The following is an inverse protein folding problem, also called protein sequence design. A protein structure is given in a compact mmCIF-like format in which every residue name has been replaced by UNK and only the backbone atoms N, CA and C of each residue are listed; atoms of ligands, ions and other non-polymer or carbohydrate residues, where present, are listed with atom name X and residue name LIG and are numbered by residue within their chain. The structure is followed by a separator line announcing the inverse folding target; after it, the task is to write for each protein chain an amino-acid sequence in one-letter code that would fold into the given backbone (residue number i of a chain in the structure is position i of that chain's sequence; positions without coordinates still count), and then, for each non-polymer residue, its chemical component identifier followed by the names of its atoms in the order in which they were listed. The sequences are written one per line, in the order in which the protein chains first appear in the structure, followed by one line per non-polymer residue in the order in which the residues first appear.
data_IF_700997396548
#
_entry.id   IF_700997396548
#
_cell.length_a   1.000
_cell.length_b   1.000
_cell.length_c   1.000
_cell.angle_alpha   90.00
_cell.angle_beta   90.00
_cell.angle_gamma   90.00
#
_symmetry.space_group_name_H-M   'P 1'
#
loop_
_entity.id
_entity.type
_entity.pdbx_description
1 polymer ?
#
# COMPACT_ATOMS: atom_id res chain seq x y z
N UNK A 1 9.53 -20.25 -70.16
CA UNK A 1 9.54 -21.33 -69.06
C UNK A 1 10.66 -20.78 -68.46
N UNK A 2 10.15 -18.90 -67.60
CA UNK A 2 11.54 -18.66 -67.07
C UNK A 2 10.65 -18.84 -65.36
N UNK A 3 11.57 -19.52 -64.30
CA UNK A 3 11.03 -19.64 -62.99
C UNK A 3 11.51 -18.57 -62.04
N UNK A 4 10.68 -18.28 -61.29
CA UNK A 4 10.93 -16.50 -60.28
C UNK A 4 11.98 -16.90 -59.17
N UNK A 5 12.85 -15.84 -58.90
CA UNK A 5 13.72 -15.73 -57.85
C UNK A 5 13.08 -15.86 -57.31
N UNK A 6 12.33 -16.46 -55.79
CA UNK A 6 12.70 -15.98 -54.79
C UNK A 6 14.04 -15.35 -53.72
N UNK A 7 13.13 -14.38 -53.34
CA UNK A 7 13.75 -13.01 -52.64
C UNK A 7 13.76 -13.69 -51.24
N UNK A 8 14.83 -14.10 -51.05
CA UNK A 8 15.47 -14.61 -49.77
C UNK A 8 15.50 -13.58 -48.52
N UNK A 9 14.06 -12.91 -47.53
CA UNK A 9 14.86 -11.70 -46.97
C UNK A 9 16.24 -12.07 -45.80
N UNK A 10 16.93 -11.57 -45.21
CA UNK A 10 17.98 -11.17 -44.13
C UNK A 10 17.09 -11.38 -42.97
N UNK A 11 17.67 -12.77 -42.50
CA UNK A 11 17.12 -12.98 -41.16
C UNK A 11 18.33 -12.15 -40.21
N UNK A 12 17.04 -11.86 -38.99
CA UNK A 12 17.62 -10.80 -37.99
C UNK A 12 18.59 -11.27 -37.31
N UNK A 13 19.96 -10.17 -37.35
CA UNK A 13 20.78 -10.62 -36.46
C UNK A 13 20.68 -10.87 -34.99
N UNK A 14 21.05 -12.34 -33.77
CA UNK A 14 20.80 -12.53 -33.19
C UNK A 14 21.28 -11.77 -31.89
N UNK A 15 22.04 -11.02 -32.35
CA UNK A 15 22.57 -9.91 -31.12
C UNK A 15 21.87 -8.54 -30.94
N UNK A 16 20.62 -7.97 -31.26
CA UNK A 16 19.68 -7.44 -30.96
C UNK A 16 18.27 -7.50 -29.93
N UNK A 17 17.85 -8.60 -30.03
CA UNK A 17 17.34 -9.17 -28.97
C UNK A 17 17.93 -9.23 -27.82
N UNK A 18 19.00 -10.01 -27.48
CA UNK A 18 19.57 -10.12 -26.24
C UNK A 18 20.22 -8.82 -25.31
N UNK A 19 20.47 -7.61 -26.56
CA UNK A 19 20.95 -6.46 -25.68
C UNK A 19 19.67 -6.02 -25.48
N UNK A 20 18.32 -6.09 -26.40
CA UNK A 20 17.16 -5.29 -25.74
C UNK A 20 16.72 -5.66 -24.48
N UNK A 21 16.70 -7.22 -23.88
CA UNK A 21 15.93 -7.42 -23.05
C UNK A 21 17.14 -7.67 -22.08
N UNK A 22 18.45 -7.31 -21.80
CA UNK A 22 18.91 -7.00 -21.20
C UNK A 22 18.96 -5.44 -20.66
N UNK A 23 18.83 -4.45 -21.68
CA UNK A 23 18.70 -3.11 -21.68
C UNK A 23 17.04 -3.28 -20.90
N UNK A 24 16.14 -3.62 -20.59
CA UNK A 24 14.67 -3.89 -20.68
C UNK A 24 14.92 -4.22 -18.66
N UNK A 25 15.42 -5.23 -18.57
CA UNK A 25 15.68 -6.01 -17.57
C UNK A 25 16.17 -4.38 -16.44
N UNK A 26 17.31 -4.38 -16.77
CA UNK A 26 18.00 -3.55 -16.04
C UNK A 26 17.19 -2.23 -15.43
N UNK A 27 16.31 -2.11 -16.42
CA UNK A 27 15.25 -0.63 -16.26
C UNK A 27 14.44 -1.23 -15.21
N UNK A 28 13.87 -2.63 -15.25
CA UNK A 28 13.01 -3.50 -14.13
C UNK A 28 13.59 -3.09 -13.10
N UNK A 29 14.81 -3.76 -13.05
CA UNK A 29 15.45 -4.11 -11.63
C UNK A 29 16.03 -2.58 -10.45
N UNK A 30 16.16 -1.65 -11.19
CA UNK A 30 16.72 0.00 -11.29
C UNK A 30 14.77 0.37 -10.69
N UNK A 31 13.83 0.03 -11.42
CA UNK A 31 12.70 0.28 -10.71
C UNK A 31 12.00 0.04 -9.17
N UNK A 32 12.27 -1.14 -9.64
CA UNK A 32 12.54 -2.41 -7.92
C UNK A 32 13.52 -1.91 -7.36
N UNK A 33 14.26 -1.26 -7.21
CA UNK A 33 14.93 -0.98 -6.30
C UNK A 33 14.51 0.22 -5.58
N UNK A 34 14.63 0.95 -6.77
CA UNK A 34 13.60 2.73 -5.84
C UNK A 34 11.99 2.00 -5.02
N UNK A 35 11.38 1.39 -5.49
CA UNK A 35 9.74 0.95 -5.07
C UNK A 35 10.35 -0.04 -3.93
N UNK A 36 11.35 -0.55 -3.79
CA UNK A 36 11.99 -1.45 -2.66
C UNK A 36 13.33 -1.15 -1.80
N UNK A 37 13.22 0.61 -0.93
CA UNK A 37 14.39 0.60 -0.54
C UNK A 37 15.03 0.22 0.46
N UNK A 38 14.34 -0.62 0.95
CA UNK A 38 15.20 -1.74 2.45
C UNK A 38 16.14 -2.38 1.89
N UNK A 39 17.73 -2.54 2.27
CA UNK A 39 18.83 -3.03 1.92
C UNK A 39 18.59 -4.84 2.14
N UNK A 40 18.70 -5.80 0.82
CA UNK A 40 18.17 -7.08 0.59
C UNK A 40 16.34 -7.49 0.49
N UNK A 41 16.07 -6.51 0.16
CA UNK A 41 14.65 -6.62 0.15
C UNK A 41 14.24 -6.89 -1.71
N UNK A 42 14.91 -6.51 -2.36
CA UNK A 42 15.28 -7.15 -3.78
C UNK A 42 16.57 -7.17 -3.94
N UNK A 43 17.28 -8.72 -4.08
CA UNK A 43 18.64 -8.88 -4.80
C UNK A 43 18.39 -9.37 -5.95
N UNK A 44 18.75 -9.43 -6.66
CA UNK A 44 18.96 -10.11 -8.74
C UNK A 44 20.37 -10.92 -8.07
N UNK A 45 20.61 -11.94 -8.72
CA UNK A 45 21.67 -12.82 -8.89
C UNK A 45 21.66 -12.92 -10.40
N UNK A 46 22.63 -11.95 -10.87
CA UNK A 46 22.92 -12.62 -12.54
C UNK A 46 23.22 -14.01 -13.23
N UNK A 47 24.13 -14.47 -12.65
CA UNK A 47 24.64 -16.29 -12.39
C UNK A 47 23.28 -16.98 -12.44
N UNK A 48 22.32 -17.03 -11.80
CA UNK A 48 21.46 -18.16 -12.00
C UNK A 48 20.02 -17.06 -12.44
N UNK A 49 20.12 -16.23 -13.36
CA UNK A 49 19.01 -15.17 -13.36
C UNK A 49 17.59 -15.01 -12.20
N UNK A 50 18.24 -15.29 -11.06
CA UNK A 50 17.14 -15.65 -9.97
C UNK A 50 16.95 -14.10 -9.56
N UNK A 51 15.75 -13.45 -9.33
CA UNK A 51 15.31 -12.87 -8.33
C UNK A 51 15.08 -13.19 -7.39
N UNK A 52 15.46 -12.47 -5.94
CA UNK A 52 14.78 -12.91 -4.26
C UNK A 52 14.56 -11.42 -3.90
N UNK A 53 13.15 -11.46 -3.59
CA UNK A 53 11.94 -10.89 -2.95
C UNK A 53 11.88 -11.57 -1.44
N UNK A 54 12.49 -10.18 -0.93
CA UNK A 54 12.22 -10.65 0.95
C UNK A 54 11.67 -9.76 1.46
N UNK A 55 10.44 -9.84 2.42
CA UNK A 55 9.73 -8.59 2.83
C UNK A 55 10.02 -9.12 4.28
N UNK A 56 10.97 -8.51 5.12
CA UNK A 56 11.24 -8.54 6.54
C UNK A 56 10.32 -7.89 7.08
N UNK A 57 9.97 -8.79 7.96
CA UNK A 57 9.15 -8.91 9.10
C UNK A 57 9.39 -7.67 9.85
N UNK A 58 8.27 -6.22 9.59
CA UNK A 58 8.38 -4.89 10.19
C UNK A 58 7.05 -4.68 11.10
N UNK A 59 6.90 -5.80 11.09
CA UNK A 59 5.48 -4.92 11.86
C UNK A 59 4.48 -5.84 13.12
N UNK A 60 5.47 -7.16 13.39
CA UNK A 60 5.07 -7.34 14.77
C UNK A 60 6.27 -7.31 16.04
N UNK A 61 6.15 -6.28 16.04
CA UNK A 61 6.56 -6.02 17.67
C UNK A 61 5.13 -5.89 18.49
N UNK A 62 5.00 -7.37 19.06
CA UNK A 62 4.12 -7.99 19.51
C UNK A 62 4.57 -7.65 20.54
N UNK A 63 4.15 -6.30 21.88
CA UNK A 63 4.96 -6.07 22.84
C UNK A 63 4.64 -7.08 23.81
N UNK A 64 4.67 -8.31 23.42
CA UNK A 64 5.05 -9.66 24.69
C UNK A 64 6.49 -9.94 24.36
N UNK A 65 7.39 -9.53 24.66
CA UNK A 65 8.47 -9.45 24.90
C UNK A 65 8.77 -11.44 24.68
N UNK A 66 8.17 -12.18 24.15
CA UNK A 66 8.61 -13.58 23.66
C UNK A 66 9.08 -13.28 22.27
N UNK A 67 10.72 -14.10 22.55
CA UNK A 67 11.54 -14.09 21.75
C UNK A 67 11.46 -14.92 20.41
N UNK A 68 10.05 -14.99 20.17
CA UNK A 68 9.74 -15.69 18.46
C UNK A 68 10.34 -15.49 17.40
N UNK A 69 10.99 -16.49 16.72
CA UNK A 69 11.65 -16.36 15.02
C UNK A 69 10.24 -15.57 14.25
N UNK A 70 10.39 -14.17 14.34
CA UNK A 70 9.49 -13.77 13.06
C UNK A 70 10.48 -13.52 12.04
N UNK A 71 9.94 -15.35 10.97
CA UNK A 71 10.65 -15.24 9.25
C UNK A 71 10.27 -14.41 8.82
N UNK A 72 11.04 -13.82 7.22
CA UNK A 72 10.49 -12.81 6.25
C UNK A 72 9.78 -13.87 5.48
N UNK A 73 8.70 -13.26 4.80
CA UNK A 73 8.35 -13.72 3.71
C UNK A 73 8.94 -13.64 2.50
N UNK A 74 9.43 -14.51 1.77
CA UNK A 74 10.20 -15.31 0.37
C UNK A 74 9.29 -15.18 -0.54
N UNK A 75 9.60 -14.43 -1.08
CA UNK A 75 9.53 -15.44 -3.09
C UNK A 75 10.83 -15.60 -3.74
N UNK A 76 10.87 -16.32 -4.29
CA UNK A 76 11.99 -16.30 -5.48
C UNK A 76 11.73 -16.88 -6.94
N UNK A 77 11.77 -15.88 -7.84
CA UNK A 77 11.80 -15.95 -8.98
C UNK A 77 13.29 -16.32 -10.21
N UNK A 78 12.92 -17.24 -10.72
CA UNK A 78 13.64 -17.29 -11.84
C UNK A 78 13.27 -16.89 -13.38
N UNK A 79 14.14 -16.22 -14.02
CA UNK A 79 14.03 -15.98 -15.10
C UNK A 79 14.55 -16.35 -16.54
N UNK A 80 13.96 -16.62 -17.91
CA UNK A 80 14.29 -16.22 -18.96
C UNK A 80 15.02 -15.80 -19.33
N UNK A 81 15.75 -16.87 -20.01
CA UNK A 81 17.35 -15.93 -20.74
C UNK A 81 16.97 -14.70 -21.35
N UNK A 82 15.77 -14.71 -22.20
CA UNK A 82 15.42 -13.53 -23.25
C UNK A 82 14.15 -12.59 -22.38
N UNK A 83 13.75 -12.87 -21.38
CA UNK A 83 13.21 -12.34 -20.21
C UNK A 83 13.22 -10.30 -20.49
N UNK A 84 12.68 -9.53 -20.65
CA UNK A 84 11.20 -9.59 -20.74
C UNK A 84 10.77 -9.22 -22.19
N UNK A 85 11.63 -9.99 -23.11
CA UNK A 85 11.38 -10.11 -24.82
C UNK A 85 10.55 -11.72 -25.15
N UNK A 86 10.79 -12.51 -24.48
CA UNK A 86 10.27 -13.75 -24.28
C UNK A 86 9.80 -14.77 -23.00
N UNK A 87 8.63 -15.25 -22.69
CA UNK A 87 8.41 -15.95 -21.59
C UNK A 87 8.23 -14.93 -20.11
N UNK A 88 7.97 -15.53 -18.93
CA UNK A 88 7.62 -15.15 -17.78
C UNK A 88 8.72 -15.70 -16.39
N UNK A 89 9.12 -14.86 -15.64
CA UNK A 89 9.28 -15.32 -14.69
C UNK A 89 8.93 -16.61 -13.84
N UNK A 90 9.40 -17.85 -13.37
CA UNK A 90 8.99 -19.16 -12.94
C UNK A 90 9.42 -18.71 -11.16
N UNK A 91 8.24 -19.04 -10.90
CA UNK A 91 8.06 -18.63 -9.07
C UNK A 91 8.72 -20.26 -8.79
N UNK A 92 10.29 -19.91 -7.93
CA UNK A 92 10.87 -21.05 -7.25
C UNK A 92 10.35 -21.48 -5.98
N UNK A 93 10.45 -20.47 -4.96
CA UNK A 93 9.53 -20.89 -3.76
C UNK A 93 8.97 -19.42 -3.73
N UNK A 94 8.11 -19.49 -2.69
CA UNK A 94 6.86 -18.21 -2.15
C UNK A 94 6.73 -18.89 -0.79
N UNK A 95 7.12 -18.60 0.35
CA UNK A 95 6.83 -18.80 1.72
C UNK A 95 6.80 -17.60 2.64
N UNK A 96 5.39 -17.82 3.51
CA UNK A 96 5.10 -17.01 4.17
C UNK A 96 6.04 -16.99 5.54
N UNK A 97 6.16 -15.81 6.24
CA UNK A 97 7.57 -15.50 7.02
C UNK A 97 7.04 -16.26 8.37
N UNK A 98 5.92 -16.46 8.52
CA UNK A 98 5.35 -17.06 10.27
C UNK A 98 5.48 -18.27 10.19
N UNK A 99 4.87 -19.25 9.42
CA UNK A 99 4.10 -20.19 9.44
C UNK A 99 5.37 -21.57 8.36
N UNK A 100 5.86 -20.82 7.65
CA UNK A 100 7.02 -21.28 6.34
C UNK A 100 5.95 -22.09 5.44
N UNK A 101 4.81 -21.23 5.29
CA UNK A 101 3.85 -22.36 4.84
C UNK A 101 3.77 -21.88 3.29
N UNK A 102 3.97 -22.85 2.54
CA UNK A 102 4.18 -23.10 1.11
C UNK A 102 2.69 -22.29 -0.15
N UNK A 103 3.49 -21.40 -0.12
CA UNK A 103 2.47 -20.02 -1.03
C UNK A 103 2.55 -20.25 -2.35
N UNK A 104 3.07 -20.74 -2.95
CA UNK A 104 3.49 -20.90 -4.35
C UNK A 104 2.22 -20.96 -5.04
N UNK A 105 1.38 -22.20 -5.10
CA UNK A 105 0.22 -22.47 -5.87
C UNK A 105 -0.90 -21.04 -5.92
N UNK A 106 -1.18 -20.66 -4.60
CA UNK A 106 -1.92 -19.33 -4.47
C UNK A 106 -1.48 -18.32 -5.04
N UNK A 107 0.27 -17.87 -5.04
CA UNK A 107 1.04 -16.75 -5.59
C UNK A 107 0.56 -17.08 -7.53
N UNK A 108 0.82 -18.42 -7.85
CA UNK A 108 0.80 -18.61 -9.22
C UNK A 108 -0.74 -18.59 -9.50
N UNK A 109 -1.59 -18.65 -8.95
CA UNK A 109 -3.15 -18.32 -9.49
C UNK A 109 -3.37 -17.01 -9.42
N UNK A 110 -3.29 -16.49 -8.30
CA UNK A 110 -3.25 -15.02 -8.24
C UNK A 110 -2.42 -14.14 -9.52
N UNK A 111 -1.24 -14.86 -9.76
CA UNK A 111 -0.23 -14.57 -11.15
C UNK A 111 -1.17 -14.75 -12.81
N UNK A 112 -1.99 -16.02 -12.61
CA UNK A 112 -2.23 -16.60 -14.20
C UNK A 112 -3.57 -15.15 -13.71
N UNK A 113 -4.34 -14.87 -12.71
CA UNK A 113 -5.62 -14.40 -12.94
C UNK A 113 -5.17 -12.37 -13.28
N UNK A 114 -3.74 -12.23 -13.65
CA UNK A 114 -3.33 -11.20 -14.40
C UNK A 114 -3.47 -11.23 -15.92
N UNK A 115 -3.69 -13.10 -16.42
CA UNK A 115 -4.04 -12.66 -17.95
C UNK A 115 -2.85 -12.31 -18.85
N UNK A 116 -1.41 -12.46 -18.41
CA UNK A 116 -0.32 -12.29 -18.85
C UNK A 116 0.22 -12.68 -20.87
N UNK A 117 0.28 -11.96 -21.30
CA UNK A 117 0.20 -12.67 -22.75
C UNK A 117 1.56 -14.01 -22.68
N UNK A 118 1.12 -15.03 -23.24
CA UNK A 118 1.73 -16.28 -22.96
C UNK A 118 3.32 -16.62 -23.65
N UNK A 119 3.86 -15.39 -24.60
CA UNK A 119 4.93 -15.30 -25.45
C UNK A 119 5.83 -14.28 -24.15
N UNK A 120 5.24 -13.23 -23.38
CA UNK A 120 6.28 -12.58 -23.03
C UNK A 120 5.67 -11.07 -23.68
N UNK A 121 6.76 -10.39 -23.33
CA UNK A 121 6.98 -8.92 -23.67
C UNK A 121 6.70 -7.99 -23.00
N UNK A 122 6.32 -7.75 -21.84
CA UNK A 122 6.09 -7.22 -20.94
C UNK A 122 6.81 -7.39 -19.44
N UNK A 123 7.55 -6.09 -19.05
CA UNK A 123 7.94 -6.13 -17.40
C UNK A 123 6.62 -6.45 -16.92
N UNK A 124 6.87 -7.46 -15.80
CA UNK A 124 5.97 -8.07 -14.85
C UNK A 124 6.37 -8.77 -13.52
N UNK A 125 7.81 -8.08 -12.95
CA UNK A 125 8.70 -8.46 -11.86
C UNK A 125 7.50 -7.80 -10.70
N UNK A 126 7.32 -6.24 -10.83
CA UNK A 126 6.56 -6.21 -9.88
C UNK A 126 5.13 -6.30 -9.58
N UNK A 127 4.66 -7.15 -10.90
CA UNK A 127 2.55 -7.58 -10.70
C UNK A 127 3.03 -8.87 -9.97
N UNK A 128 4.01 -9.81 -9.93
CA UNK A 128 4.82 -11.00 -9.28
C UNK A 128 4.54 -10.63 -7.72
N UNK A 129 5.77 -9.64 -7.36
CA UNK A 129 5.68 -9.11 -5.52
C UNK A 129 4.38 -8.99 -5.56
N UNK A 130 3.58 -8.02 -6.27
CA UNK A 130 2.16 -7.89 -5.79
C UNK A 130 1.27 -8.70 -5.58
N UNK A 131 1.37 -10.11 -6.57
CA UNK A 131 0.66 -11.15 -6.18
C UNK A 131 1.18 -11.83 -5.26
N UNK A 132 2.37 -11.86 -4.77
CA UNK A 132 2.71 -12.63 -3.82
C UNK A 132 2.40 -12.07 -2.19
N UNK A 133 2.47 -10.22 -2.46
CA UNK A 133 1.85 -9.84 -1.38
C UNK A 133 0.59 -9.82 -0.36
N UNK A 134 -0.37 -9.74 -1.52
CA UNK A 134 -1.69 -10.11 -1.45
C UNK A 134 -1.86 -11.34 -0.88
N UNK A 135 -1.14 -12.31 -1.70
CA UNK A 135 -1.33 -13.84 -1.07
C UNK A 135 -1.09 -13.75 0.23
N UNK A 136 0.28 -12.98 0.86
CA UNK A 136 0.74 -13.33 2.21
C UNK A 136 0.03 -12.52 3.49
N UNK A 137 -0.47 -11.17 3.12
CA UNK A 137 -1.34 -10.45 3.55
C UNK A 137 -3.16 -11.33 3.59
N UNK A 138 -4.04 -12.16 2.18
CA UNK A 138 -5.00 -12.98 2.88
C UNK A 138 -4.56 -14.25 3.74
N UNK A 139 -3.46 -14.48 3.77
CA UNK A 139 -3.12 -15.90 4.75
C UNK A 139 -2.82 -15.40 6.02
N UNK A 140 -2.33 -14.17 6.44
CA UNK A 140 -2.37 -13.97 7.78
C UNK A 140 -3.85 -13.60 8.00
N UNK A 141 -4.59 -12.58 7.68
CA UNK A 141 -6.22 -12.79 7.72
C UNK A 141 -7.27 -14.03 8.15
N UNK A 142 -6.44 -15.09 7.37
CA UNK A 142 -7.02 -16.42 7.91
C UNK A 142 -6.62 -16.74 9.30
N UNK A 143 -5.41 -16.47 9.30
CA UNK A 143 -4.66 -17.50 10.73
C UNK A 143 -5.42 -16.81 11.81
N UNK A 144 -5.60 -15.06 11.94
CA UNK A 144 -6.48 -14.09 13.05
C UNK A 144 -7.75 -15.04 13.35
N UNK A 145 -8.38 -15.27 12.25
CA UNK A 145 -10.24 -15.90 12.55
C UNK A 145 -9.79 -17.47 13.19
N UNK A 146 -9.59 -18.18 12.78
CA UNK A 146 -9.49 -19.62 13.13
C UNK A 146 -8.72 -19.82 14.90
N UNK A 147 -7.93 -18.87 15.36
CA UNK A 147 -7.56 -18.68 16.93
C UNK A 147 -8.66 -19.15 18.23
N UNK A 148 -9.96 -18.93 17.99
CA UNK A 148 -10.56 -18.57 18.95
C UNK A 148 -11.97 -19.59 19.32
N UNK A 149 -11.64 -20.79 18.59
CA UNK A 149 -12.70 -22.20 19.28
C UNK A 149 -12.05 -23.16 19.93
N UNK A 150 -11.23 -23.10 20.93
CA UNK A 150 -11.67 -24.32 21.80
C UNK A 150 -11.06 -23.79 23.56
N UNK A 151 -11.94 -24.16 24.44
CA UNK A 151 -11.77 -24.33 25.57
C UNK A 151 -12.94 -24.45 27.17
N UNK A 152 -13.97 -25.06 26.24
CA UNK A 152 -14.58 -25.42 27.25
C UNK A 152 -15.31 -27.31 27.72
N UNK A 153 -14.49 -27.84 27.55
CA UNK A 153 -14.24 -29.51 28.10
C UNK A 153 -14.29 -29.41 29.30
N UNK A 154 -15.40 -28.91 29.75
CA UNK A 154 -15.89 -29.22 31.20
C UNK A 154 -16.49 -31.06 30.91
N UNK A 155 -15.82 -31.79 31.70
CA UNK A 155 -17.02 -33.04 31.61
C UNK A 155 -17.24 -33.02 33.21
N UNK A 156 -18.78 -33.17 33.36
CA UNK A 156 -19.15 -33.13 34.48
C UNK A 156 -20.80 -33.52 34.28
N UNK A 157 -21.41 -34.61 34.15
CA UNK A 157 -22.58 -34.81 34.56
C UNK A 157 -23.03 -34.72 36.13
N UNK A 158 -24.39 -34.16 36.16
CA UNK A 158 -25.59 -35.17 36.64
C UNK A 158 -26.51 -34.66 36.08
N UNK A 159 -27.21 -35.94 36.37
CA UNK A 159 -28.50 -35.98 35.84
C UNK A 159 -29.55 -35.08 36.76
N UNK A 160 -30.51 -34.86 35.97
CA UNK A 160 -31.73 -33.79 36.81
C UNK A 160 -32.51 -33.17 35.57
N UNK A 161 -34.09 -34.06 35.78
CA UNK A 161 -34.99 -33.78 34.69
C UNK A 161 -35.56 -32.75 35.55
N UNK A 162 -35.64 -31.66 34.75
CA UNK A 162 -36.60 -30.32 34.79
C UNK A 162 -37.22 -30.05 33.44
N UNK A 163 -38.32 -29.99 32.80
CA UNK A 163 -39.00 -29.33 31.65
C UNK A 163 -39.24 -27.86 31.71
N UNK A 164 -39.24 -27.02 31.38
CA UNK A 164 -39.26 -25.68 31.16
C UNK A 164 -38.60 -24.97 29.67
N UNK A 165 -39.57 -24.54 28.72
CA UNK A 165 -39.98 -23.26 28.04
C UNK A 165 -38.89 -22.46 27.27
N UNK A 166 -39.80 -22.21 26.34
CA UNK A 166 -38.67 -21.62 25.29
C UNK A 166 -38.06 -20.05 24.92
N UNK A 167 -36.85 -20.22 24.92
CA UNK A 167 -36.43 -19.01 24.20
C UNK A 167 -35.52 -19.07 23.51
N UNK A 168 -35.52 -19.30 22.31
CA UNK A 168 -34.23 -19.25 21.05
C UNK A 168 -34.22 -17.92 20.46
N UNK A 169 -33.99 -16.84 20.97
CA UNK A 169 -33.96 -15.82 19.97
C UNK A 169 -33.34 -14.57 21.19
N UNK A 170 -31.62 -14.66 21.18
CA UNK A 170 -31.19 -13.75 21.93
C UNK A 170 -29.85 -13.44 22.01
N UNK A 171 -28.96 -14.17 21.11
CA UNK A 171 -27.60 -14.94 21.20
C UNK A 171 -26.51 -13.99 19.99
N UNK A 172 -27.23 -13.75 18.98
CA UNK A 172 -26.22 -12.81 18.07
C UNK A 172 -25.88 -11.70 17.76
N UNK A 173 -26.04 -10.96 18.62
CA UNK A 173 -25.83 -9.51 18.57
C UNK A 173 -24.67 -9.03 19.46
N UNK A 174 -23.48 -9.85 20.13
CA UNK A 174 -22.79 -9.49 20.63
C UNK A 174 -21.27 -9.31 19.98
N UNK A 175 -21.25 -9.44 18.25
CA UNK A 175 -20.09 -9.13 17.84
C UNK A 175 -19.57 -8.01 17.16
N UNK A 176 -20.68 -6.64 17.31
CA UNK A 176 -20.25 -4.95 16.90
C UNK A 176 -20.27 -3.83 17.95
N UNK A 177 -19.29 -4.52 18.78
CA UNK A 177 -18.76 -3.26 19.51
C UNK A 177 -17.26 -2.92 18.66
N UNK A 178 -17.62 -2.53 17.17
CA UNK A 178 -16.27 -2.13 16.74
C UNK A 178 -16.11 -0.43 17.47
N UNK A 179 -15.19 -0.68 18.11
CA UNK A 179 -14.84 1.13 18.37
C UNK A 179 -15.31 2.25 17.45
N UNK A 180 -15.92 3.38 17.47
CA UNK A 180 -16.10 4.73 16.78
C UNK A 180 -14.97 4.69 15.80
N UNK A 181 -15.38 4.09 14.28
CA UNK A 181 -14.85 4.44 13.22
C UNK A 181 -14.69 5.53 13.06
N UNK A 182 -12.93 5.82 12.74
CA UNK A 182 -12.96 7.03 12.81
C UNK A 182 -13.45 7.43 11.30
N UNK A 183 -14.48 8.68 11.23
CA UNK A 183 -15.12 8.64 10.13
C UNK A 183 -14.31 9.42 8.77
N UNK A 184 -12.83 9.34 8.81
CA UNK A 184 -12.45 10.08 7.90
C UNK A 184 -10.92 9.10 7.64
N UNK A 185 -10.15 8.85 6.02
CA UNK A 185 -9.43 8.40 6.03
C UNK A 185 -7.99 9.40 5.31
N UNK A 186 -6.87 9.30 5.84
CA UNK A 186 -5.75 9.79 4.78
C UNK A 186 -4.90 8.77 4.20
N UNK A 187 -4.64 8.80 3.14
CA UNK A 187 -3.74 7.73 2.13
C UNK A 187 -2.61 8.54 1.66
N UNK A 188 -1.47 8.23 1.36
CA UNK A 188 -0.62 8.69 0.11
C UNK A 188 0.10 7.53 -0.13
N UNK A 189 -0.05 7.69 -1.31
CA UNK A 189 0.47 6.60 -2.85
C UNK A 189 1.53 7.16 -3.50
N UNK A 190 2.82 6.84 -3.33
CA UNK A 190 3.45 6.42 -4.44
C UNK A 190 3.68 5.87 -5.91
N UNK A 191 3.92 6.50 -6.71
CA UNK A 191 4.04 5.81 -8.25
C UNK A 191 5.33 5.88 -8.87
N UNK A 192 5.74 5.21 -9.83
CA UNK A 192 7.18 5.55 -10.28
C UNK A 192 6.73 6.48 -11.05
N UNK A 193 6.12 6.53 -12.30
CA UNK A 193 5.47 7.83 -13.07
C UNK A 193 4.39 8.21 -13.15
N UNK A 194 3.28 9.13 -13.00
CA UNK A 194 2.17 9.50 -13.29
C UNK A 194 2.38 10.04 -14.36
N UNK A 195 2.68 10.07 -15.60
CA UNK A 195 2.58 10.89 -16.91
C UNK A 195 1.43 10.49 -17.70
N UNK A 196 0.78 9.41 -17.42
CA UNK A 196 -0.51 8.86 -18.31
C UNK A 196 -1.70 9.76 -18.47
N UNK A 197 -2.30 10.29 -19.29
CA UNK A 197 -3.57 11.49 -19.18
C UNK A 197 -4.10 10.16 -18.90
N UNK A 198 -4.84 9.05 -19.10
CA UNK A 198 -5.94 8.37 -18.69
C UNK A 198 -5.78 8.14 -16.60
N UNK A 199 -4.46 8.28 -16.69
CA UNK A 199 -3.94 7.63 -14.95
C UNK A 199 -4.13 8.86 -14.49
N UNK A 200 -3.90 10.14 -14.91
CA UNK A 200 -3.95 11.27 -13.93
C UNK A 200 -5.95 11.80 -14.20
N UNK A 201 -6.23 11.66 -15.35
CA UNK A 201 -8.24 11.82 -14.98
C UNK A 201 -8.47 10.87 -14.32
N UNK A 202 -8.11 9.50 -14.02
CA UNK A 202 -8.58 8.39 -12.96
C UNK A 202 -7.98 9.00 -11.22
N UNK A 203 -6.91 9.42 -11.21
CA UNK A 203 -6.96 10.31 -10.17
C UNK A 203 -7.14 11.55 -9.67
N UNK A 204 -7.72 12.13 -10.55
CA UNK A 204 -8.13 13.69 -10.44
C UNK A 204 -9.67 13.56 -10.23
N UNK A 205 -10.58 12.46 -10.66
CA UNK A 205 -11.69 12.45 -10.08
C UNK A 205 -12.55 10.96 -10.06
N UNK A 206 -12.83 10.99 -8.19
CA UNK A 206 -13.30 9.77 -7.95
C UNK A 206 -14.54 9.30 -8.41
N UNK A 207 -14.93 7.90 -8.85
CA UNK A 207 -15.75 7.71 -9.63
C UNK A 207 -17.20 7.69 -8.78
N UNK A 208 -17.16 7.76 -7.31
CA UNK A 208 -17.86 7.85 -6.40
C UNK A 208 -18.63 9.23 -6.30
N UNK A 209 -17.85 10.02 -6.08
CA UNK A 209 -18.70 11.56 -5.96
C UNK A 209 -19.87 12.09 -6.99
N UNK A 210 -19.99 11.45 -8.09
CA UNK A 210 -20.86 11.46 -9.35
C UNK A 210 -21.98 11.18 -8.59
N UNK A 211 -22.50 10.03 -7.78
CA UNK A 211 -23.58 9.02 -7.61
C UNK A 211 -24.58 9.57 -5.87
N UNK A 212 -23.94 10.45 -5.74
CA UNK A 212 -24.61 10.19 -4.39
C UNK A 212 -25.70 11.91 -4.45
N UNK A 213 -27.28 11.31 -4.64
CA UNK A 213 -28.36 12.38 -4.83
C UNK A 213 -28.40 13.56 -3.82
N UNK A 214 -28.18 14.53 -4.00
CA UNK A 214 -28.65 15.83 -3.22
C UNK A 214 -30.05 15.85 -3.00
N UNK A 215 -30.53 14.97 -1.92
CA UNK A 215 -32.00 15.17 -1.56
C UNK A 215 -32.25 15.45 0.16
N UNK A 216 -32.11 16.18 -0.04
CA UNK A 216 -33.20 17.07 1.27
C UNK A 216 -32.69 17.87 2.48
N UNK A 217 -33.50 18.60 2.46
CA UNK A 217 -33.55 20.38 2.91
C UNK A 217 -33.48 20.75 4.12
N UNK A 218 -33.58 19.48 4.67
CA UNK A 218 -34.40 19.84 6.32
C UNK A 218 -33.84 19.35 7.00
N UNK A 219 -32.26 18.98 7.24
CA UNK A 219 -31.47 19.27 9.15
C UNK A 219 -30.64 20.09 8.60
N UNK A 220 -29.83 20.36 9.86
CA UNK A 220 -28.65 21.57 9.68
C UNK A 220 -27.41 20.41 9.71
N UNK A 221 -27.60 20.77 8.38
CA UNK A 221 -26.10 20.14 7.55
C UNK A 221 -24.53 20.50 8.24
N UNK A 222 -24.36 19.69 8.49
CA UNK A 222 -22.56 18.94 8.67
C UNK A 222 -22.31 18.91 6.98
N UNK A 223 -21.84 19.74 6.83
CA UNK A 223 -20.66 19.93 5.26
C UNK A 223 -20.94 18.00 4.68
N UNK A 224 -21.43 17.46 4.11
CA UNK A 224 -20.50 15.93 3.67
C UNK A 224 -19.63 16.23 2.70
N UNK A 225 -18.24 16.38 3.40
CA UNK A 225 -16.97 16.65 2.87
C UNK A 225 -16.73 15.48 1.94
N UNK A 226 -16.40 15.48 0.65
CA UNK A 226 -16.03 14.47 -0.43
C UNK A 226 -14.43 14.25 0.00
N UNK A 227 -13.93 13.46 -1.37
CA UNK A 227 -12.61 13.04 -1.39
C UNK A 227 -12.20 14.64 -1.96
N UNK A 228 -10.71 14.74 -0.77
CA UNK A 228 -10.10 16.12 -0.88
C UNK A 228 -8.39 15.53 -1.32
N UNK A 229 -7.37 16.26 -1.96
CA UNK A 229 -6.26 15.31 -2.27
C UNK A 229 -5.60 16.24 -3.59
N UNK A 230 -4.20 16.01 -3.81
CA UNK A 230 -2.78 16.36 -4.48
C UNK A 230 -2.62 14.98 -5.29
N UNK A 231 -2.27 15.35 -5.87
CA UNK A 231 -1.28 15.02 -7.29
C UNK A 231 -0.58 15.37 -7.91
N UNK A 232 0.14 14.96 -7.99
CA UNK A 232 1.99 15.64 -8.49
C UNK A 232 1.98 14.35 -9.49
N UNK A 233 2.02 14.47 -10.80
CA UNK A 233 2.51 13.64 -12.23
C UNK A 233 3.80 13.76 -12.18
N UNK A 234 4.35 12.57 -13.03
CA UNK A 234 5.87 12.95 -13.24
C UNK A 234 6.69 12.00 -12.64
N UNK A 235 8.07 12.11 -12.63
CA UNK A 235 8.57 11.48 -11.33
C UNK A 235 8.96 11.66 -10.19
N UNK A 236 8.87 11.46 -8.94
CA UNK A 236 8.07 10.03 -8.68
C UNK A 236 6.33 10.85 -9.32
N UNK A 237 5.88 9.58 -9.41
CA UNK A 237 4.36 10.29 -9.51
C UNK A 237 3.94 9.89 -7.60
N UNK A 238 3.01 10.82 -7.13
CA UNK A 238 2.11 10.80 -6.17
C UNK A 238 0.49 11.17 -5.71
N UNK A 239 0.43 10.86 -5.09
CA UNK A 239 -0.72 11.13 -5.15
C UNK A 239 -1.55 10.77 -3.60
N UNK A 240 -2.51 12.30 -2.78
CA UNK A 240 -2.48 12.87 -1.79
C UNK A 240 -3.80 12.51 -1.83
N UNK A 241 -4.59 11.36 -1.03
CA UNK A 241 -6.60 11.68 -0.92
C UNK A 241 -6.51 11.55 0.66
N UNK A 242 -7.76 12.53 1.22
CA UNK A 242 -8.42 12.26 2.66
C UNK A 242 -9.25 12.84 2.55
N UNK A 243 -10.43 12.45 3.50
CA UNK A 243 -11.57 12.32 3.14
C UNK A 243 -12.34 11.61 3.84
N UNK A 244 -13.93 11.06 3.75
CA UNK A 244 -14.72 10.08 4.26
C UNK A 244 -13.96 8.63 4.00
N UNK A 245 -13.74 8.11 5.51
CA UNK A 245 -13.01 6.59 5.21
C UNK A 245 -13.71 5.56 3.78
N UNK A 246 -14.89 5.37 3.66
CA UNK A 246 -15.61 4.65 2.57
C UNK A 246 -15.46 4.99 1.56
N UNK A 247 -15.35 6.73 1.34
CA UNK A 247 -15.21 6.97 0.20
C UNK A 247 -14.02 7.29 -0.32
N UNK A 248 -12.34 7.37 0.69
CA UNK A 248 -11.32 7.00 0.29
C UNK A 248 -10.68 5.72 0.06
N UNK A 249 -11.49 4.60 0.60
CA UNK A 249 -11.12 3.49 0.89
C UNK A 249 -11.75 2.70 -0.59
N UNK A 250 -12.86 3.38 -1.08
CA UNK A 250 -13.44 2.46 -2.35
C UNK A 250 -12.76 3.41 -3.78
N UNK A 251 -12.08 4.49 -3.33
CA UNK A 251 -11.47 5.02 -4.79
C UNK A 251 -9.92 4.63 -4.49
N UNK A 252 -9.20 4.47 -3.67
CA UNK A 252 -8.13 3.88 -3.67
C UNK A 252 -8.22 2.19 -4.32
N UNK A 253 -9.05 1.54 -3.79
CA UNK A 253 -9.94 -0.02 -4.25
C UNK A 253 -9.35 0.26 -5.43
N UNK A 254 -10.58 1.45 -6.33
CA UNK A 254 -10.46 1.48 -7.74
C UNK A 254 -9.18 1.71 -8.44
N UNK A 255 -8.36 2.75 -8.19
CA UNK A 255 -7.27 2.74 -8.53
C UNK A 255 -5.99 1.68 -8.50
N UNK A 256 -6.38 0.84 -7.67
CA UNK A 256 -5.44 0.37 -7.35
C UNK A 256 -5.97 -1.10 -8.10
N UNK A 257 -7.35 -1.69 -8.70
CA UNK A 257 -7.92 -2.10 -9.26
C UNK A 257 -7.47 -1.92 -10.76
N UNK A 258 -6.73 -0.67 -11.18
CA UNK A 258 -5.73 -0.50 -12.64
C UNK A 258 -5.01 -1.26 -12.69
N UNK A 259 -3.93 -1.77 -11.83
CA UNK A 259 -2.92 -2.23 -11.98
C UNK A 259 -1.79 -1.15 -12.28
N UNK A 260 -1.68 -0.50 -11.53
CA UNK A 260 -0.86 1.05 -12.21
C UNK A 260 0.72 -0.15 -11.67
N UNK A 261 1.54 0.52 -12.60
CA UNK A 261 2.94 0.26 -12.20
C UNK A 261 3.67 1.10 -11.03
N UNK A 262 4.21 0.04 -9.64
CA UNK A 262 4.84 0.77 -9.02
C UNK A 262 3.67 1.29 -7.88
N UNK A 263 2.32 0.86 -7.93
CA UNK A 263 1.12 1.38 -7.05
C UNK A 263 1.82 1.53 -5.16
N UNK A 264 2.30 2.03 -4.84
CA UNK A 264 2.54 1.69 -3.48
C UNK A 264 1.98 2.91 -2.80
N UNK A 265 1.28 1.95 -1.54
CA UNK A 265 0.64 2.73 -0.29
C UNK A 265 1.53 2.99 0.80
N UNK A 266 2.62 4.30 0.75
CA UNK A 266 3.50 4.81 1.82
C UNK A 266 3.15 4.65 3.37
N UNK A 267 1.92 5.61 3.07
CA UNK A 267 1.07 6.19 4.49
C UNK A 267 -0.68 5.28 4.27
N UNK A 268 -1.36 4.95 5.52
CA UNK A 268 -2.27 4.52 5.91
C UNK A 268 -2.92 5.37 6.91
N UNK A 269 -3.56 6.35 7.40
CA UNK A 269 -4.08 6.91 8.59
C UNK A 269 -4.63 5.77 9.31
N UNK A 270 -5.19 4.53 9.14
CA UNK A 270 -6.05 2.91 9.76
C UNK A 270 -4.61 3.06 10.25
N UNK A 271 -3.59 2.90 9.99
CA UNK A 271 -2.36 1.64 10.41
C UNK A 271 -2.30 2.68 11.43
N UNK A 272 -1.58 3.67 11.30
CA UNK A 272 -1.60 4.46 12.35
C UNK A 272 -2.38 4.63 14.03
N UNK A 273 -3.63 4.05 13.66
CA UNK A 273 -4.58 3.71 14.95
C UNK A 273 -4.44 2.40 16.06
N UNK A 274 -3.83 1.27 14.94
CA UNK A 274 -3.85 0.36 15.82
C UNK A 274 -2.12 0.19 16.70
N UNK A 275 -1.53 1.03 16.17
CA UNK A 275 -0.48 1.70 17.70
C UNK A 275 -0.80 1.93 18.67
N UNK A 276 -1.75 3.16 18.21
CA UNK A 276 -2.21 4.16 19.52
C UNK A 276 -2.88 3.10 20.49
N UNK A 277 -3.60 2.12 19.97
CA UNK A 277 -4.49 1.54 21.08
C UNK A 277 -3.75 0.92 21.77
N UNK A 278 -2.67 0.05 21.60
CA UNK A 278 -2.05 -1.32 22.20
C UNK A 278 -0.75 -0.77 22.96
N UNK A 279 -0.88 0.65 23.77
CA UNK A 279 -0.78 1.18 25.05
C UNK A 279 -0.02 2.35 25.04
N UNK A 280 -0.45 2.97 26.06
CA UNK A 280 -0.36 4.38 27.07
C UNK A 280 1.04 3.31 28.36
N UNK A 281 1.74 3.43 28.14
CA UNK A 281 2.63 3.81 29.11
C UNK A 281 4.06 3.39 28.76
N UNK A 282 5.63 3.56 28.37
CA UNK A 282 6.69 3.31 27.96
C UNK A 282 6.81 4.68 26.52
N UNK A 283 7.80 5.41 26.95
CA UNK A 283 8.42 6.45 25.82
C UNK A 283 9.17 5.57 24.47
N UNK A 284 8.58 6.52 23.27
CA UNK A 284 9.53 6.15 22.02
C UNK A 284 8.94 4.93 21.44
N UNK A 285 7.86 5.37 20.63
CA UNK A 285 7.48 5.16 18.94
C UNK A 285 7.04 6.41 17.97
N UNK A 286 7.69 6.87 17.90
CA UNK A 286 8.11 7.83 16.83
C UNK A 286 8.57 6.45 15.56
N UNK A 287 8.07 6.63 14.68
CA UNK A 287 8.69 5.67 13.30
C UNK A 287 10.15 6.03 12.99
N UNK A 288 10.84 4.93 12.95
CA UNK A 288 12.40 4.93 12.64
C UNK A 288 12.44 5.51 11.34
N UNK A 289 12.68 6.79 10.89
CA UNK A 289 13.31 7.49 9.92
C UNK A 289 14.46 7.98 11.11
N UNK A 290 15.89 7.60 10.82
CA UNK A 290 17.06 7.87 11.69
C UNK A 290 17.35 9.28 11.22
N UNK A 291 16.39 10.36 11.23
CA UNK A 291 17.47 11.65 11.48
C UNK A 291 18.64 11.58 12.11
N UNK A 292 19.67 11.48 11.49
CA UNK A 292 20.85 12.28 11.69
C UNK A 292 20.74 13.51 12.33
N UNK A 293 20.79 13.93 13.76
CA UNK A 293 21.12 14.95 14.08
C UNK A 293 22.78 15.02 13.93
N UNK A 294 22.84 16.31 13.10
CA UNK A 294 24.26 16.81 13.32
C UNK A 294 24.36 17.99 13.68
N UNK A 295 25.18 17.95 14.12
CA UNK A 295 25.90 19.34 14.98
C UNK A 295 24.88 20.78 15.61
N UNK A 296 25.25 20.96 17.17
CA UNK A 296 25.21 22.50 18.03
C UNK A 296 25.89 23.12 17.05
N UNK A 297 24.54 24.32 17.14
CA UNK A 297 25.83 25.44 17.14
C UNK A 297 24.73 26.68 17.96
N UNK A 298 26.18 26.89 18.98
CA UNK A 298 25.49 27.59 20.05
C UNK A 298 25.24 29.54 19.49
N UNK A 299 24.17 29.80 19.91
CA UNK A 299 24.30 31.50 20.47
C UNK A 299 24.08 32.27 19.66
N UNK A 300 22.75 32.78 19.73
CA UNK A 300 22.64 34.02 20.09
C UNK A 300 21.21 34.24 20.51
N UNK A 301 20.78 34.98 21.82
CA UNK A 301 19.59 35.37 22.17
C UNK A 301 19.30 36.80 20.72
N UNK A 302 17.87 37.42 20.64
CA UNK A 302 17.76 38.21 20.22
C UNK A 302 16.49 38.32 20.23
N UNK A 303 15.77 39.26 21.57
CA UNK A 303 14.24 39.75 21.84
C UNK A 303 13.31 40.12 20.40
N UNK A 304 12.12 40.09 20.27
CA UNK A 304 11.27 40.87 19.82
C UNK A 304 9.64 39.72 20.46
N UNK A 305 9.21 40.66 20.44
CA UNK A 305 7.40 40.79 19.87
C UNK A 305 6.74 39.61 20.00
N UNK A 306 5.79 39.37 21.04
CA UNK A 306 4.36 38.31 21.63
C UNK A 306 3.52 39.45 20.22
N UNK A 307 2.48 38.78 19.09
CA UNK A 307 1.35 38.94 18.65
C UNK A 307 0.63 37.90 19.20
N UNK A 308 -0.51 38.08 19.80
CA UNK A 308 -1.48 37.31 20.19
C UNK A 308 -2.24 37.29 19.28
N UNK A 309 -2.22 36.08 18.32
CA UNK A 309 -3.56 35.89 17.08
C UNK A 309 -4.14 34.59 17.81
N UNK A 310 -5.26 34.36 18.35
CA UNK A 310 -5.57 33.43 18.89
C UNK A 310 -6.76 32.99 17.67
N UNK A 311 -6.15 32.00 17.10
CA UNK A 311 -6.96 31.51 15.91
C UNK A 311 -7.61 30.73 16.61
N UNK A 312 -8.93 30.39 16.12
CA UNK A 312 -10.18 29.38 16.96
C UNK A 312 -9.69 27.95 16.23
N UNK A 313 -8.75 27.68 17.12
CA UNK A 313 -8.24 26.16 16.99
C UNK A 313 -9.27 25.05 16.72
N UNK A 314 -10.03 24.57 15.86
CA UNK A 314 -10.92 24.03 15.09
C UNK A 314 -10.27 22.65 15.20
N UNK A 315 -10.58 21.85 16.07
CA UNK A 315 -10.00 20.67 16.29
C UNK A 315 -10.35 19.54 15.34
N UNK A 316 -9.62 19.18 13.84
CA UNK A 316 -10.20 18.64 13.39
C UNK A 316 -10.62 17.45 13.86
N UNK A 317 -11.19 16.52 13.11
CA UNK A 317 -11.55 15.12 13.32
C UNK A 317 -10.05 14.71 12.80
N UNK A 318 -9.56 13.27 14.09
CA UNK A 318 -8.88 12.67 13.81
C UNK A 318 -8.54 11.83 12.22
N UNK A 319 -7.55 12.09 11.58
CA UNK A 319 -7.26 11.15 10.45
C UNK A 319 -7.57 12.23 9.21
N UNK A 320 -8.11 13.37 9.22
CA UNK A 320 -8.28 14.01 8.29
C UNK A 320 -7.24 15.68 7.90
N UNK A 321 -6.82 15.15 6.63
CA UNK A 321 -5.72 16.24 6.05
C UNK A 321 -6.73 17.07 5.80
N UNK A 322 -5.99 19.29 5.99
CA UNK A 322 -6.87 19.62 5.36
C UNK A 322 -5.93 20.34 4.44
N UNK A 323 -6.11 20.74 3.09
CA UNK A 323 -5.34 21.65 2.30
C UNK A 323 -5.73 23.20 1.47
N UNK A 324 -4.65 24.03 1.25
CA UNK A 324 -5.03 25.09 0.94
C UNK A 324 -5.91 25.41 -0.28
N UNK A 325 -5.92 24.80 -0.88
CA UNK A 325 -7.34 24.38 -2.35
C UNK A 325 -8.67 24.26 -1.57
N UNK A 326 -8.79 23.97 -0.27
CA UNK A 326 -10.20 23.72 0.42
C UNK A 326 -10.77 22.26 -0.05
N UNK A 327 -11.90 22.21 0.63
CA UNK A 327 -12.49 21.03 0.66
C UNK A 327 -13.04 20.02 -1.08
N UNK A 328 -12.90 19.18 -0.68
CA UNK A 328 -13.39 18.17 -2.12
C UNK A 328 -13.53 18.16 -3.40
N UNK A 329 -12.20 18.28 -3.47
CA UNK A 329 -11.35 19.09 -4.72
C UNK A 329 -10.12 17.91 -4.79
N UNK A 330 -9.70 17.59 -5.56
CA UNK A 330 -8.86 16.84 -5.95
C UNK A 330 -7.58 18.06 -6.69
N UNK A 331 -6.54 18.74 -6.12
CA UNK A 331 -5.96 19.65 -7.54
C UNK A 331 -4.44 18.65 -7.63
N UNK A 332 -4.74 19.11 -8.97
CA UNK A 332 -3.09 18.85 -9.88
C UNK A 332 -2.05 19.68 -9.48
N UNK A 333 -0.66 18.77 -8.87
CA UNK A 333 0.43 20.30 -8.45
C UNK A 333 1.47 19.96 -9.66
N UNK A 334 2.92 20.58 -9.76
CA UNK A 334 4.19 20.32 -10.88
C UNK A 334 5.02 19.97 -10.05
N UNK A 335 5.13 19.90 -8.50
CA UNK A 335 6.18 19.97 -7.55
C UNK A 335 6.01 19.70 -6.52
N UNK A 336 6.66 18.31 -5.69
CA UNK A 336 6.48 17.43 -4.43
C UNK A 336 6.28 18.87 -3.28
N UNK A 337 7.45 19.73 -3.57
CA UNK A 337 6.91 21.13 -2.61
C UNK A 337 5.68 21.89 -2.90
N UNK A 338 5.16 21.95 -3.89
CA UNK A 338 4.02 22.90 -4.15
C UNK A 338 3.03 21.49 -3.42
N UNK A 339 3.08 20.17 -3.56
CA UNK A 339 2.67 19.28 -2.82
C UNK A 339 2.33 19.42 -0.88
N UNK A 340 3.66 19.61 -0.47
CA UNK A 340 3.76 19.99 1.08
C UNK A 340 3.40 21.13 0.79
N UNK A 341 3.33 22.15 0.57
CA UNK A 341 2.52 23.35 0.71
C UNK A 341 1.16 23.95 0.67
N UNK A 342 0.57 22.76 -0.35
CA UNK A 342 -0.59 22.76 -0.15
C UNK A 342 -1.02 22.00 1.08
N UNK A 343 -0.26 21.44 1.23
CA UNK A 343 -0.99 20.45 3.32
C UNK A 343 -0.80 21.94 4.32
N UNK A 344 -2.10 22.43 5.02
CA UNK A 344 -2.31 22.93 6.02
C UNK A 344 -1.67 22.77 7.30
N UNK A 345 -1.61 21.93 7.27
CA UNK A 345 -1.44 21.53 8.87
C UNK A 345 0.54 21.15 8.91
N UNK A 346 1.45 21.74 9.59
CA UNK A 346 2.74 21.86 9.44
C UNK A 346 3.01 20.15 9.68
N UNK A 347 2.27 19.75 10.74
CA UNK A 347 2.61 18.06 11.78
C UNK A 347 2.99 17.09 10.04
N UNK A 348 1.50 17.31 9.18
CA UNK A 348 0.41 16.66 8.31
C UNK A 348 2.05 16.56 7.42
N UNK A 349 2.64 18.07 6.71
CA UNK A 349 3.34 18.01 6.09
C UNK A 349 4.76 17.58 6.20
N UNK A 350 5.25 17.59 7.44
CA UNK A 350 6.28 16.66 7.54
C UNK A 350 6.51 15.15 7.79
N UNK A 351 5.16 14.77 7.78
CA UNK A 351 4.50 13.11 7.74
C UNK A 351 4.96 12.79 6.43
N UNK A 352 4.49 13.80 5.30
CA UNK A 352 3.98 13.58 3.75
C UNK A 352 5.67 13.54 3.59
N UNK A 353 6.52 14.18 3.72
CA UNK A 353 7.59 14.79 2.98
C UNK A 353 8.82 12.93 3.85
N UNK A 354 8.30 13.15 4.75
CA UNK A 354 9.00 11.84 5.33
C UNK A 354 8.77 10.58 4.48
N UNK A 355 7.46 10.17 4.16
CA UNK A 355 6.92 9.02 3.54
C UNK A 355 7.05 8.63 2.35
N UNK A 356 7.36 9.94 1.91
CA UNK A 356 7.81 10.15 0.55
C UNK A 356 9.17 10.02 0.12
N UNK A 357 10.68 10.33 1.08
CA UNK A 357 11.83 10.01 1.58
C UNK A 357 12.39 11.04 0.75
N UNK A 358 12.06 12.63 1.09
CA UNK A 358 12.27 13.69 0.57
C UNK A 358 13.02 14.39 1.92
N UNK A 359 14.84 14.41 2.26
CA UNK A 359 15.00 14.79 3.40
C UNK A 359 15.25 16.33 3.03
#
# INVERSE_FOLDING_TARGET
MASPKEHRSPSPEPGGATAEAASRLAAELEILSAMYPDPGAVTYMPRGRELRFTIPSPWIETGTGTRGSTGAATLVLRLPELYPVTGHPEILTASSGNSHQDLRDPTKAAVDAFGLPAEGGEEVLDALILAFLEVVEAEQQQQTTAGSDDHHKGAGRPSGDVADDGTHSARQQQQQQQQPKRQHKTVIIWLHHLLNTNKRKLALHPTLQQSLPHTSHTAPATPSRGITGVTKPGYPGVLLYSGPRDLVAAHVASLRAQRWQAFQVRYDSDDDVLLDAAGKEGGKGAAHVKILKSGETKGQQARRGTTDNKACDSVLPPGLWEFEHGPDTIVEVESISLAARSIKVEKHRETFLAVIGVK
#
